data_IF_178732287560
#
_entry.id   IF_178732287560
#
_cell.length_a   1.000
_cell.length_b   1.000
_cell.length_c   1.000
_cell.angle_alpha   90.00
_cell.angle_beta   90.00
_cell.angle_gamma   90.00
#
_symmetry.space_group_name_H-M   'P 1'
#
loop_
_entity.id
_entity.type
_entity.pdbx_description
1 polymer ?
#
# COMPACT_ATOMS: atom_id res chain seq x y z
N UNK A 1 10.35 -2.82 -1.08
CA UNK A 1 11.02 -1.88 0.18
C UNK A 1 9.94 -2.06 0.93
N UNK A 2 10.23 -1.92 2.69
CA UNK A 2 8.99 -1.21 3.94
C UNK A 2 9.86 -1.17 4.75
N UNK A 3 9.35 -0.53 6.32
CA UNK A 3 9.40 -0.26 6.87
C UNK A 3 8.74 -0.06 8.50
N UNK A 4 9.10 -1.03 9.75
CA UNK A 4 8.20 -1.39 10.24
C UNK A 4 7.60 -0.47 11.30
N UNK A 5 7.24 0.20 12.06
CA UNK A 5 6.62 0.88 13.13
C UNK A 5 7.47 1.29 13.96
N UNK A 6 8.31 2.50 14.16
CA UNK A 6 9.18 3.09 15.09
C UNK A 6 10.21 2.69 14.28
N UNK A 7 10.50 2.33 13.68
CA UNK A 7 12.26 2.07 12.59
C UNK A 7 12.62 3.54 12.05
N UNK A 8 13.83 3.91 11.80
CA UNK A 8 13.96 4.84 11.48
C UNK A 8 14.78 4.45 9.77
N UNK A 9 14.80 2.91 9.48
CA UNK A 9 16.07 2.93 8.54
C UNK A 9 14.57 2.09 7.65
N UNK A 10 14.36 2.10 6.39
CA UNK A 10 13.55 0.89 5.53
C UNK A 10 14.50 -0.54 5.16
N UNK A 11 13.55 -1.07 5.46
CA UNK A 11 14.22 -2.37 4.72
C UNK A 11 14.11 -2.28 3.21
N UNK A 12 15.04 -3.35 2.52
CA UNK A 12 14.87 -3.47 1.09
C UNK A 12 15.10 -4.84 0.41
N UNK A 13 14.05 -5.46 0.11
CA UNK A 13 14.17 -7.09 -0.42
C UNK A 13 13.56 -6.91 -1.73
N UNK A 14 14.46 -8.00 -2.35
CA UNK A 14 13.81 -8.12 -4.03
C UNK A 14 14.71 -9.68 -4.29
N UNK A 15 13.36 -9.77 -5.39
CA UNK A 15 14.02 -11.64 -5.95
C UNK A 15 14.41 -10.83 -7.24
N UNK A 16 15.72 -11.75 -7.34
CA UNK A 16 16.63 -11.09 -8.59
C UNK A 16 16.42 -12.36 -9.43
N UNK A 17 16.70 -13.96 -8.90
CA UNK A 17 16.70 -14.89 -9.80
C UNK A 17 15.12 -15.43 -9.18
N UNK A 18 14.83 -16.65 -10.36
CA UNK A 18 13.54 -17.31 -10.67
C UNK A 18 12.28 -16.47 -10.89
N UNK A 19 10.89 -16.98 -11.02
CA UNK A 19 9.35 -16.25 -10.70
C UNK A 19 9.05 -16.21 -9.34
N UNK A 20 7.78 -15.29 -9.04
CA UNK A 20 7.41 -15.07 -8.17
C UNK A 20 6.62 -16.53 -7.82
N UNK A 21 6.15 -16.99 -6.78
CA UNK A 21 5.38 -18.14 -6.21
C UNK A 21 4.27 -18.06 -6.34
N UNK A 22 3.29 -18.11 -7.16
CA UNK A 22 1.85 -18.00 -6.98
C UNK A 22 0.81 -18.93 -5.93
N UNK A 23 0.59 -18.46 -5.49
CA UNK A 23 -0.46 -19.55 -4.36
C UNK A 23 -1.69 -19.35 -4.41
N UNK A 24 -1.95 -20.22 -4.04
CA UNK A 24 -3.58 -20.21 -4.47
C UNK A 24 -4.22 -20.54 -2.96
N UNK A 25 -3.78 -21.28 -2.05
CA UNK A 25 -4.45 -21.28 -0.60
C UNK A 25 -3.60 -20.93 0.43
N UNK A 26 -4.36 -19.89 1.76
CA UNK A 26 -3.26 -19.33 2.68
C UNK A 26 -2.11 -20.74 2.98
N UNK A 27 -3.12 -22.22 3.52
CA UNK A 27 -2.02 -22.88 3.89
C UNK A 27 -1.12 -23.25 3.30
N UNK A 28 -0.68 -22.70 2.09
CA UNK A 28 0.44 -23.42 1.17
C UNK A 28 2.17 -22.82 1.31
N UNK A 29 1.51 -21.50 2.44
CA UNK A 29 2.19 -20.41 3.35
C UNK A 29 2.94 -21.05 4.08
N UNK A 30 3.12 -22.26 4.93
CA UNK A 30 2.93 -22.65 6.00
C UNK A 30 4.51 -23.37 5.66
N UNK A 31 5.59 -22.96 6.64
CA UNK A 31 6.64 -23.36 6.30
C UNK A 31 7.66 -22.31 5.13
N UNK A 32 7.38 -21.80 4.61
CA UNK A 32 7.37 -20.51 3.41
C UNK A 32 8.01 -19.57 4.21
N UNK A 33 9.16 -18.75 3.95
CA UNK A 33 9.72 -17.38 3.77
C UNK A 33 9.92 -16.45 2.87
N UNK A 34 9.45 -15.01 3.18
CA UNK A 34 9.55 -14.02 1.92
C UNK A 34 8.23 -13.06 2.38
N UNK A 35 8.05 -12.22 1.53
CA UNK A 35 7.44 -10.79 1.22
C UNK A 35 6.38 -11.50 0.72
N UNK A 36 5.18 -11.76 0.85
CA UNK A 36 3.31 -11.91 0.52
C UNK A 36 2.30 -10.81 0.25
N UNK A 37 1.96 -10.71 -1.09
CA UNK A 37 1.09 -9.96 -1.28
C UNK A 37 -0.39 -10.62 -1.84
N UNK A 38 -1.23 -10.73 -0.54
CA UNK A 38 -2.36 -11.04 -0.53
C UNK A 38 -4.03 -10.60 -0.92
N UNK A 39 -4.62 -10.75 -2.32
CA UNK A 39 -5.39 -10.15 -2.08
C UNK A 39 -6.65 -10.89 -0.98
N UNK A 40 -7.80 -9.86 -0.94
CA UNK A 40 -8.64 -9.89 -0.13
C UNK A 40 -9.42 -11.28 -0.20
N UNK A 41 -9.48 -11.64 -1.57
CA UNK A 41 -9.96 -12.62 -2.38
C UNK A 41 -9.24 -13.53 -2.89
N UNK A 42 -8.85 -14.26 -2.41
CA UNK A 42 -8.13 -15.84 -3.49
C UNK A 42 -8.60 -16.25 -4.50
N UNK A 43 -8.35 -16.14 -6.10
CA UNK A 43 -8.93 -16.66 -7.00
C UNK A 43 -7.97 -17.01 -7.91
N UNK A 44 -8.22 -17.56 -8.99
CA UNK A 44 -7.39 -18.06 -9.98
C UNK A 44 -7.05 -17.11 -10.84
N UNK A 45 -7.81 -16.08 -10.95
CA UNK A 45 -7.13 -14.98 -11.52
C UNK A 45 -6.28 -13.69 -10.63
N UNK A 46 -6.85 -14.15 -9.16
CA UNK A 46 -5.93 -13.21 -8.23
C UNK A 46 -5.15 -14.11 -7.31
N UNK A 47 -4.56 -14.66 -7.20
CA UNK A 47 -3.32 -15.70 -6.40
C UNK A 47 -3.15 -15.13 -5.28
N UNK A 48 -2.32 -15.43 -4.21
CA UNK A 48 -1.16 -14.52 -3.62
C UNK A 48 -0.15 -15.01 -4.37
N UNK A 49 0.44 -13.97 -3.87
CA UNK A 49 2.21 -13.75 -4.51
C UNK A 49 3.13 -14.07 -3.31
N UNK A 50 4.30 -14.62 -3.75
CA UNK A 50 4.91 -14.64 -2.71
C UNK A 50 6.53 -14.33 -3.24
N UNK A 51 7.18 -13.21 -2.82
CA UNK A 51 8.33 -12.77 -3.07
C UNK A 51 9.26 -13.63 -2.17
N UNK A 52 10.68 -14.49 -2.70
CA UNK A 52 11.28 -15.25 -1.84
C UNK A 52 12.42 -13.83 -2.57
N UNK A 53 12.90 -13.45 -1.40
CA UNK A 53 14.16 -12.54 -1.55
C UNK A 53 15.60 -13.07 -1.54
N UNK A 54 16.54 -12.61 -2.57
CA UNK A 54 17.85 -13.10 -2.56
C UNK A 54 18.56 -11.91 -2.64
N UNK A 55 18.33 -11.22 -2.70
CA UNK A 55 18.66 -9.71 -2.66
C UNK A 55 18.24 -8.81 -1.79
N UNK A 56 18.83 -8.44 -0.12
CA UNK A 56 18.81 -7.36 0.86
C UNK A 56 19.37 -5.67 0.32
N UNK A 57 20.29 -5.81 -0.27
CA UNK A 57 20.21 -4.51 -0.26
C UNK A 57 19.78 -3.56 -1.93
N UNK A 58 20.22 -2.28 -1.65
CA UNK A 58 19.81 -1.68 -2.99
C UNK A 58 20.61 -1.58 -3.78
N UNK A 59 20.57 -2.30 -5.16
CA UNK A 59 21.83 -2.24 -6.06
C UNK A 59 22.54 -1.17 -6.62
N UNK A 60 23.45 -1.25 -6.48
CA UNK A 60 24.30 0.21 -6.65
C UNK A 60 24.20 0.85 -7.87
N UNK A 61 23.96 0.29 -8.82
CA UNK A 61 23.48 0.68 -10.14
C UNK A 61 22.17 1.55 -10.34
N UNK A 62 21.22 1.01 -9.00
CA UNK A 62 19.89 2.01 -8.74
C UNK A 62 20.36 3.52 -8.31
N UNK A 63 20.86 4.14 -9.53
CA UNK A 63 21.89 5.52 -9.60
C UNK A 63 20.62 6.53 -8.68
N UNK A 64 21.49 7.32 -8.17
CA UNK A 64 20.71 7.87 -7.13
C UNK A 64 19.41 7.98 -7.21
N UNK A 65 18.59 7.33 -6.47
CA UNK A 65 17.52 6.99 -4.91
C UNK A 65 17.74 8.56 -4.16
N UNK A 66 17.99 9.50 -4.53
CA UNK A 66 18.48 10.93 -3.88
C UNK A 66 17.16 10.48 -3.17
N UNK A 67 17.29 10.99 -1.48
CA UNK A 67 16.74 11.51 -0.41
C UNK A 67 16.25 12.46 -0.92
N UNK A 68 14.83 12.88 -1.41
CA UNK A 68 14.53 14.05 -1.76
C UNK A 68 15.10 15.51 -0.56
N UNK A 69 15.72 16.08 -0.88
CA UNK A 69 15.73 17.45 -0.62
C UNK A 69 14.53 18.17 0.40
N UNK A 70 14.91 18.44 1.72
CA UNK A 70 14.04 19.02 2.34
C UNK A 70 13.15 20.04 1.34
N UNK A 71 12.52 19.92 0.87
CA UNK A 71 11.59 20.68 0.00
C UNK A 71 10.02 20.63 0.51
N UNK A 72 9.45 21.63 0.86
CA UNK A 72 7.70 21.52 1.84
C UNK A 72 6.95 21.60 0.54
N UNK A 73 7.24 20.88 -0.02
CA UNK A 73 5.67 21.03 -1.12
C UNK A 73 4.76 20.16 -0.76
N UNK A 74 4.16 20.03 0.04
CA UNK A 74 3.31 19.15 0.88
C UNK A 74 1.49 20.23 0.14
N UNK A 75 2.20 21.39 0.09
CA UNK A 75 0.68 22.41 0.24
C UNK A 75 0.60 22.30 -1.47
N UNK A 76 1.49 21.70 -2.21
CA UNK A 76 0.96 21.76 -3.78
C UNK A 76 0.09 20.50 -4.21
N UNK A 77 0.11 19.57 -3.65
CA UNK A 77 -0.25 18.06 -3.87
C UNK A 77 -1.70 18.44 -3.19
N UNK A 78 -2.33 19.12 -2.29
CA UNK A 78 -3.43 19.08 -1.53
C UNK A 78 -4.26 20.18 -2.40
N UNK A 79 -4.11 20.79 -2.93
CA UNK A 79 -4.78 21.83 -4.20
C UNK A 79 -5.33 20.99 -5.29
N UNK A 80 -4.56 20.01 -6.00
CA UNK A 80 -5.20 19.23 -7.30
C UNK A 80 -5.72 18.14 -6.89
N UNK A 81 -5.73 17.57 -5.75
CA UNK A 81 -7.31 16.64 -5.04
C UNK A 81 -7.88 16.68 -5.07
N UNK A 82 -8.15 18.77 -4.47
CA UNK A 82 -9.54 19.07 -4.19
C UNK A 82 -10.12 19.61 -6.18
N UNK A 83 -9.43 19.53 -6.84
CA UNK A 83 -10.72 19.44 -8.13
C UNK A 83 -11.20 18.81 -8.51
N UNK A 84 -10.98 17.15 -8.34
CA UNK A 84 -11.47 15.80 -8.64
C UNK A 84 -12.71 15.21 -7.81
N UNK A 85 -13.17 16.26 -6.70
CA UNK A 85 -14.37 16.19 -6.28
C UNK A 85 -15.19 16.85 -6.84
N UNK A 86 -15.97 15.75 -8.11
CA UNK A 86 -17.35 16.06 -8.57
C UNK A 86 -18.17 15.77 -7.31
N UNK A 87 -19.04 16.36 -7.25
CA UNK A 87 -20.54 16.35 -6.58
C UNK A 87 -21.18 15.59 -6.61
N UNK A 88 -20.90 14.51 -7.54
CA UNK A 88 -21.62 13.19 -7.83
C UNK A 88 -20.96 12.32 -7.19
N UNK A 89 -19.45 11.94 -6.75
CA UNK A 89 -18.90 10.73 -6.18
C UNK A 89 -19.09 11.55 -4.38
N UNK A 90 -19.11 12.51 -4.22
CA UNK A 90 -19.75 13.01 -2.60
C UNK A 90 -20.85 12.72 -2.44
N UNK A 91 -21.92 13.45 -3.07
CA UNK A 91 -23.34 12.45 -3.04
C UNK A 91 -23.51 11.13 -2.94
N UNK A 92 -22.70 10.27 -3.63
CA UNK A 92 -22.56 8.83 -3.49
C UNK A 92 -21.75 8.03 -2.33
N UNK A 93 -20.84 8.71 -1.82
CA UNK A 93 -20.65 8.32 -0.76
C UNK A 93 -20.96 8.70 0.49
N UNK A 94 -21.53 9.87 0.46
CA UNK A 94 -22.87 10.47 1.64
C UNK A 94 -23.97 9.38 1.34
N UNK A 95 -25.04 8.59 0.40
CA UNK A 95 -25.70 7.91 0.29
C UNK A 95 -24.99 6.40 0.68
N UNK A 96 -24.47 6.11 0.01
CA UNK A 96 -23.75 4.98 1.29
C UNK A 96 -23.25 4.63 2.64
N UNK A 97 -22.44 6.22 2.82
CA UNK A 97 -22.17 6.56 4.34
C UNK A 97 -24.04 6.30 5.31
N UNK A 98 -25.09 6.63 5.03
CA UNK A 98 -26.15 6.67 5.40
C UNK A 98 -26.99 5.32 5.92
N UNK A 99 -26.70 4.79 4.51
CA UNK A 99 -27.00 3.13 4.83
C UNK A 99 -25.87 2.43 5.75
N UNK A 100 -24.84 2.64 5.93
CA UNK A 100 -23.76 1.94 6.85
C UNK A 100 -23.90 2.97 8.23
N UNK A 101 -24.31 3.72 8.54
CA UNK A 101 -24.95 4.72 9.40
C UNK A 101 -25.97 3.58 10.16
N UNK A 102 -26.96 4.04 9.93
CA UNK A 102 -28.52 3.14 10.05
C UNK A 102 -28.44 1.66 9.77
N UNK A 103 -27.64 0.92 9.58
CA UNK A 103 -27.48 -0.21 9.93
C UNK A 103 -26.57 -0.34 11.84
N UNK A 104 -25.59 0.31 11.87
CA UNK A 104 -25.18 0.21 13.12
C UNK A 104 -25.73 1.39 13.81
N UNK A 105 -26.28 1.96 13.85
CA UNK A 105 -27.87 2.31 14.92
C UNK A 105 -28.56 1.29 15.26
N UNK A 106 -29.48 0.87 14.23
CA UNK A 106 -30.59 -0.78 14.49
C UNK A 106 -29.49 -1.68 14.77
N UNK A 107 -28.16 -1.47 15.41
CA UNK A 107 -27.42 -3.08 15.95
C UNK A 107 -27.10 -4.21 14.42
N UNK A 108 -27.22 -3.94 13.80
CA UNK A 108 -27.53 -5.26 12.95
C UNK A 108 -25.84 -5.54 12.61
N UNK A 109 -24.95 -4.59 12.44
CA UNK A 109 -23.37 -4.77 12.43
C UNK A 109 -22.57 -3.82 13.78
N UNK A 110 -21.84 -4.23 14.43
CA UNK A 110 -21.46 -3.74 15.42
C UNK A 110 -20.19 -2.81 14.84
N UNK A 111 -19.75 -3.15 13.84
CA UNK A 111 -18.60 -2.41 12.85
C UNK A 111 -18.84 -2.99 11.37
N UNK A 112 -19.06 -1.32 10.74
CA UNK A 112 -18.72 -1.55 9.23
C UNK A 112 -17.87 -0.46 8.43
N UNK A 113 -17.11 -0.72 7.83
CA UNK A 113 -15.89 -0.32 7.63
C UNK A 113 -16.16 -0.10 5.44
N UNK A 114 -16.69 1.64 5.82
CA UNK A 114 -16.40 1.76 4.04
C UNK A 114 -15.61 3.11 3.42
N UNK A 115 -15.35 1.90 2.62
CA UNK A 115 -13.83 2.33 1.56
C UNK A 115 -14.40 3.18 0.24
N UNK A 116 -13.65 3.52 -0.53
CA UNK A 116 -13.65 4.80 -1.33
C UNK A 116 -12.59 4.24 -2.63
N UNK A 117 -12.55 4.21 -3.66
CA UNK A 117 -11.04 4.36 -4.40
C UNK A 117 -11.48 5.49 -5.20
N UNK A 118 -10.60 6.17 -5.59
CA UNK A 118 -10.50 7.44 -6.68
C UNK A 118 -9.11 7.38 -7.58
N UNK A 119 -9.34 7.67 -8.99
CA UNK A 119 -8.22 7.67 -9.80
C UNK A 119 -7.67 9.42 -10.14
N UNK A 120 -6.28 8.95 -9.94
CA UNK A 120 -5.94 10.51 -9.98
C UNK A 120 -4.92 10.51 -10.77
N UNK A 121 -4.66 11.48 -11.66
CA UNK A 121 -3.65 11.83 -12.87
C UNK A 121 -2.24 11.64 -12.04
N UNK A 122 -1.03 10.48 -12.56
CA UNK A 122 -0.06 10.74 -11.84
C UNK A 122 0.75 11.73 -12.65
N UNK A 123 1.14 12.79 -12.02
CA UNK A 123 2.12 14.05 -12.46
C UNK A 123 3.42 13.68 -13.08
N UNK A 124 4.61 14.22 -13.76
CA UNK A 124 5.54 14.16 -15.00
C UNK A 124 6.16 14.19 -13.75
N UNK A 125 7.41 13.40 -13.42
CA UNK A 125 8.37 13.14 -12.72
C UNK A 125 7.91 12.74 -11.15
N UNK A 126 6.87 11.87 -10.94
CA UNK A 126 6.25 11.46 -9.95
C UNK A 126 7.46 10.07 -9.66
N UNK A 127 8.14 9.98 -8.20
CA UNK A 127 8.67 8.72 -7.81
C UNK A 127 8.27 8.11 -7.13
N UNK A 128 7.55 6.63 -7.16
CA UNK A 128 7.30 6.00 -5.95
C UNK A 128 8.21 5.73 -4.67
N UNK A 129 9.66 6.04 -5.20
CA UNK A 129 10.34 5.86 -3.79
C UNK A 129 10.56 6.68 -2.99
N UNK A 130 10.48 7.79 -4.03
CA UNK A 130 10.23 9.42 -3.20
C UNK A 130 8.97 9.65 -1.88
N UNK A 131 7.96 8.62 -2.44
CA UNK A 131 6.56 9.50 -1.88
C UNK A 131 6.53 8.11 -0.80
N UNK A 132 7.47 6.99 -1.09
CA UNK A 132 7.61 5.83 0.00
C UNK A 132 8.24 6.47 0.94
N UNK A 133 9.25 7.22 1.03
CA UNK A 133 10.07 7.82 1.78
C UNK A 133 9.89 8.88 2.57
N UNK A 134 9.12 9.97 2.04
CA UNK A 134 8.18 10.50 2.44
C UNK A 134 6.98 9.80 3.52
N UNK A 135 6.22 9.17 3.24
CA UNK A 135 5.50 8.65 3.78
C UNK A 135 5.99 7.63 5.37
N UNK A 136 7.41 7.17 4.62
CA UNK A 136 8.60 6.63 6.42
C UNK A 136 8.41 7.68 7.10
N UNK A 137 8.80 9.00 6.63
CA UNK A 137 9.16 10.38 7.55
C UNK A 137 7.29 10.72 8.11
N UNK A 138 6.61 10.68 7.67
CA UNK A 138 5.44 11.17 8.43
C UNK A 138 4.40 10.54 9.08
N UNK A 139 4.51 9.02 8.87
CA UNK A 139 3.86 7.79 9.56
C UNK A 139 4.52 6.94 9.95
N UNK A 140 5.36 7.87 11.20
CA UNK A 140 6.61 7.10 12.21
C UNK A 140 6.00 5.65 12.46
N UNK A 141 4.68 5.50 13.25
CA UNK A 141 4.52 4.97 13.89
C UNK A 141 3.39 3.51 12.90
N UNK A 142 3.82 3.82 11.81
CA UNK A 142 2.43 2.80 10.68
C UNK A 142 3.67 1.97 10.41
N UNK A 143 3.18 0.48 10.04
CA UNK A 143 3.92 -0.04 8.59
C UNK A 143 3.82 0.56 7.71
N UNK A 144 5.07 0.83 6.62
CA UNK A 144 5.00 1.80 5.26
C UNK A 144 5.70 0.71 4.71
N UNK A 145 5.03 0.36 2.86
CA UNK A 145 5.42 -0.74 2.19
C UNK A 145 5.09 0.32 0.76
N UNK A 146 6.58 -0.29 0.33
CA UNK A 146 6.36 -0.09 -1.68
C UNK A 146 6.93 -1.64 -2.37
N UNK A 147 5.92 -2.05 -3.27
CA UNK A 147 6.40 -3.39 -3.41
C UNK A 147 5.97 -2.90 -5.12
N UNK A 148 6.27 -3.96 -5.95
CA UNK A 148 5.80 -4.20 -7.00
C UNK A 148 6.57 -5.85 -7.74
N UNK A 149 5.60 -5.89 -8.52
CA UNK A 149 5.95 -7.16 -9.03
C UNK A 149 4.84 -7.18 -10.80
N UNK A 150 5.61 -8.02 -11.28
CA UNK A 150 5.30 -7.76 -12.74
C UNK A 150 3.55 -7.91 -12.96
N UNK A 151 2.86 -9.23 -12.14
CA UNK A 151 1.73 -9.54 -12.08
C UNK A 151 0.94 -8.31 -11.29
N UNK A 152 1.59 -7.38 -10.83
CA UNK A 152 0.42 -6.98 -9.93
C UNK A 152 0.52 -5.36 -10.06
N UNK A 153 1.92 -4.51 -10.49
CA UNK A 153 2.34 -3.66 -10.78
C UNK A 153 2.91 -3.26 -9.28
N UNK A 154 2.92 -1.68 -9.45
CA UNK A 154 3.64 -0.66 -7.89
C UNK A 154 2.05 -0.64 -6.95
N UNK A 155 2.85 -1.34 -5.76
CA UNK A 155 1.68 -0.49 -5.11
C UNK A 155 2.24 -0.23 -3.88
N UNK A 156 1.80 1.05 -2.65
CA UNK A 156 2.24 1.31 -1.56
C UNK A 156 1.38 1.70 -0.80
N UNK A 157 1.18 1.37 0.20
CA UNK A 157 0.55 1.82 1.46
C UNK A 157 1.02 1.72 2.60
N UNK A 158 0.44 2.67 3.36
CA UNK A 158 0.81 2.74 5.21
C UNK A 158 -0.61 2.25 6.31
N UNK A 159 -0.36 1.68 6.84
CA UNK A 159 -1.59 1.20 8.03
C UNK A 159 -0.41 0.90 9.54
N UNK A 160 -1.63 2.03 10.08
CA UNK A 160 -1.20 1.74 11.72
C UNK A 160 -1.19 0.21 12.53
N UNK A 161 -2.70 -0.43 12.28
CA UNK A 161 -3.44 -1.53 12.40
C UNK A 161 -1.74 -2.73 12.51
N UNK A 162 -2.24 -3.02 13.37
CA UNK A 162 -1.58 -4.36 14.09
C UNK A 162 -2.55 -5.76 13.91
N UNK A 163 -2.52 -6.53 12.51
CA UNK A 163 -3.29 -7.74 12.24
C UNK A 163 -2.78 -9.04 12.92
N UNK A 164 -1.94 -9.10 12.79
CA UNK A 164 -1.03 -10.24 13.65
C UNK A 164 0.32 -10.05 14.67
N UNK A 165 0.32 -10.29 15.85
CA UNK A 165 1.55 -10.29 16.33
C UNK A 165 1.88 -11.70 17.07
N UNK A 166 2.98 -11.88 16.89
CA UNK A 166 4.15 -13.70 17.26
C UNK A 166 5.23 -13.16 18.31
#
# INVERSE_FOLDING_TARGET
>A
MYRNPGEEEPHFLMQTCGEVHLIRKMEDLNGRTGFVIAPFRVTPQCPIILIRPDCHEIPSCAGNLHTPAQGDDAASYGQQLRSDRSLGAKKAYEACFDVFIRALRERTFDKLVLSRRMTVRREPGFSPAAAFYRACRRYIYSYVYLCYTPQTGVWMGSTPEIILSG
#
